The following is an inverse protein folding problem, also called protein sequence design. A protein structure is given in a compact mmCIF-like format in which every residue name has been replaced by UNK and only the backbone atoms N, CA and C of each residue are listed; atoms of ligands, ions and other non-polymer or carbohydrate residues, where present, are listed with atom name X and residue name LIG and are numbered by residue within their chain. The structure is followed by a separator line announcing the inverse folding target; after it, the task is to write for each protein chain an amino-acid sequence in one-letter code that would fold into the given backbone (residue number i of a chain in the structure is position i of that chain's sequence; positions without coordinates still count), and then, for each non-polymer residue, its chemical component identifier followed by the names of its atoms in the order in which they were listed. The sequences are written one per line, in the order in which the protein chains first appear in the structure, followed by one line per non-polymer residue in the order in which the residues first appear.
data_IF_634575661572
#
_entry.id   IF_634575661572
#
_cell.length_a   1.000
_cell.length_b   1.000
_cell.length_c   1.000
_cell.angle_alpha   90.00
_cell.angle_beta   90.00
_cell.angle_gamma   90.00
#
_symmetry.space_group_name_H-M   'P 1'
#
loop_
_entity.id
_entity.type
_entity.pdbx_description
1 polymer ?
#
# COMPACT_ATOMS: atom_id res chain seq x y z
N UNK A 1 58.29 -22.68 3.68
CA UNK A 1 57.62 -22.56 2.51
C UNK A 1 56.54 -21.16 2.97
N UNK A 2 56.69 -19.88 3.08
CA UNK A 2 55.69 -19.45 3.23
C UNK A 2 54.36 -18.75 2.64
N UNK A 3 53.33 -19.43 2.88
CA UNK A 3 52.72 -18.83 1.54
C UNK A 3 51.62 -17.29 1.68
N UNK A 4 51.77 -16.30 1.43
CA UNK A 4 51.52 -15.23 1.70
C UNK A 4 49.84 -15.35 1.40
N UNK A 5 48.76 -14.48 1.85
CA UNK A 5 47.40 -14.33 1.51
C UNK A 5 47.29 -13.17 1.12
N UNK A 6 46.96 -13.16 -0.38
CA UNK A 6 46.49 -11.92 -0.79
C UNK A 6 45.16 -11.74 -0.30
N UNK A 7 44.92 -10.40 0.75
CA UNK A 7 43.93 -9.65 0.42
C UNK A 7 43.12 -8.79 -0.99
N UNK A 8 42.16 -9.55 -1.36
CA UNK A 8 41.55 -8.77 -2.65
C UNK A 8 40.75 -7.69 -2.17
N UNK A 9 40.81 -6.67 -1.77
CA UNK A 9 40.19 -5.43 -2.52
C UNK A 9 39.34 -5.43 -3.36
N UNK A 10 37.73 -5.82 -2.64
CA UNK A 10 36.53 -5.63 -3.74
C UNK A 10 36.28 -4.14 -3.57
N UNK A 11 36.18 -3.76 -4.57
CA UNK A 11 35.83 -2.27 -4.90
C UNK A 11 34.50 -2.29 -4.95
N UNK A 12 33.68 -1.96 -4.37
CA UNK A 12 32.09 -1.66 -4.39
C UNK A 12 31.85 -0.45 -5.10
N UNK A 13 31.96 -0.81 -6.43
CA UNK A 13 31.20 0.07 -7.41
C UNK A 13 29.95 0.89 -7.27
N UNK A 14 29.56 1.78 -6.37
CA UNK A 14 28.29 2.66 -6.63
C UNK A 14 28.41 2.74 -8.40
N UNK A 15 26.90 1.85 -8.47
CA UNK A 15 26.32 2.34 -9.68
C UNK A 15 25.61 3.71 -9.49
N UNK A 16 25.52 4.78 -9.82
CA UNK A 16 24.79 5.52 -9.26
C UNK A 16 23.67 5.58 -10.94
N UNK A 17 22.55 5.50 -9.98
CA UNK A 17 21.36 5.19 -10.94
C UNK A 17 20.87 6.85 -11.72
N UNK A 18 21.59 6.86 -13.13
CA UNK A 18 21.07 7.96 -13.89
C UNK A 18 19.07 8.29 -13.68
N UNK A 19 18.80 8.94 -13.85
CA UNK A 19 17.58 9.44 -13.55
C UNK A 19 17.01 9.22 -14.79
N UNK A 20 16.15 8.13 -15.21
CA UNK A 20 15.80 7.88 -16.90
C UNK A 20 15.38 9.27 -17.34
N UNK A 21 14.94 9.51 -18.37
CA UNK A 21 13.82 10.86 -18.87
C UNK A 21 12.01 9.86 -18.63
N UNK A 22 11.81 10.55 -17.92
CA UNK A 22 10.17 10.04 -18.14
C UNK A 22 9.81 10.06 -19.40
N UNK A 23 9.03 9.05 -19.88
CA UNK A 23 8.72 9.15 -21.52
C UNK A 23 7.23 9.00 -21.26
N UNK A 24 6.32 9.25 -21.95
CA UNK A 24 5.02 8.93 -21.73
C UNK A 24 4.72 7.64 -21.53
N UNK A 25 5.40 6.27 -22.04
CA UNK A 25 5.32 5.18 -21.67
C UNK A 25 5.74 4.89 -20.18
N UNK A 26 6.48 5.64 -19.66
CA UNK A 26 6.83 5.40 -18.18
C UNK A 26 5.77 5.82 -16.79
N UNK A 27 4.76 6.61 -17.22
CA UNK A 27 3.73 7.23 -16.29
C UNK A 27 3.18 5.66 -16.30
N UNK A 28 2.80 5.74 -14.71
CA UNK A 28 1.80 5.35 -13.91
C UNK A 28 0.03 5.77 -14.61
N UNK A 29 -0.25 4.43 -14.28
CA UNK A 29 -1.90 4.64 -14.59
C UNK A 29 -2.23 5.77 -13.90
N UNK A 30 -2.32 6.00 -12.92
CA UNK A 30 -2.60 7.37 -12.10
C UNK A 30 -2.32 8.51 -12.52
N UNK A 31 -0.59 8.86 -13.12
CA UNK A 31 -0.18 9.90 -13.49
C UNK A 31 -0.46 10.06 -15.01
N UNK A 32 -1.30 8.99 -15.57
CA UNK A 32 -2.16 9.48 -17.21
C UNK A 32 -2.99 10.04 -17.44
N UNK A 33 -4.02 9.24 -15.69
CA UNK A 33 -4.93 9.96 -15.29
C UNK A 33 -5.40 11.29 -15.16
N UNK A 34 -4.66 12.18 -14.25
CA UNK A 34 -4.71 13.22 -14.18
C UNK A 34 -5.01 14.50 -15.51
N UNK A 35 -4.92 14.03 -16.65
CA UNK A 35 -5.61 14.40 -17.75
C UNK A 35 -7.07 14.67 -18.55
N UNK A 36 -7.52 13.13 -17.71
CA UNK A 36 -8.72 12.66 -18.21
C UNK A 36 -9.86 13.86 -18.45
N UNK A 37 -10.58 14.13 -19.63
CA UNK A 37 -11.91 14.53 -19.96
C UNK A 37 -12.71 13.78 -19.42
N UNK A 38 -14.04 14.43 -19.57
CA UNK A 38 -15.15 13.73 -19.24
C UNK A 38 -15.40 12.75 -20.38
N UNK A 39 -15.85 11.63 -19.24
CA UNK A 39 -16.21 10.48 -20.62
C UNK A 39 -14.68 9.21 -20.60
N UNK A 40 -13.51 10.29 -20.59
CA UNK A 40 -12.28 9.30 -20.76
C UNK A 40 -11.79 8.84 -19.69
N UNK A 41 -10.84 7.66 -20.12
CA UNK A 41 -10.33 6.24 -19.31
C UNK A 41 -9.01 6.20 -19.36
N UNK A 42 -8.12 5.29 -18.49
CA UNK A 42 -6.81 5.01 -18.81
C UNK A 42 -7.32 3.47 -18.26
N UNK A 43 -6.71 1.83 -19.17
CA UNK A 43 -7.23 0.61 -18.87
C UNK A 43 -5.92 0.18 -18.99
N UNK A 44 -4.85 -0.47 -18.05
CA UNK A 44 -4.11 -0.88 -18.14
C UNK A 44 -3.64 -2.38 -17.28
N UNK A 45 -4.82 -3.28 -17.81
CA UNK A 45 -4.91 -4.30 -16.63
C UNK A 45 -3.65 -5.25 -16.44
N UNK A 46 -2.78 -5.07 -17.11
CA UNK A 46 -1.68 -6.02 -17.32
C UNK A 46 -0.45 -5.35 -16.58
N UNK A 47 -0.07 -3.99 -16.70
CA UNK A 47 0.48 -3.61 -15.12
C UNK A 47 0.51 -4.51 -13.93
N UNK A 48 -0.77 -5.13 -13.29
CA UNK A 48 -1.07 -5.96 -12.40
C UNK A 48 -1.42 -7.42 -13.09
N UNK A 49 -0.78 -8.36 -13.73
CA UNK A 49 -1.62 -9.20 -14.12
C UNK A 49 -2.64 -10.18 -13.02
N UNK A 50 -1.84 -10.16 -11.64
CA UNK A 50 -3.08 -11.26 -10.91
C UNK A 50 -3.02 -10.68 -9.35
N UNK A 51 -3.71 -10.48 -9.01
CA UNK A 51 -3.97 -10.01 -7.50
C UNK A 51 -5.86 -9.95 -7.26
N UNK A 52 -6.23 -9.82 -6.42
CA UNK A 52 -7.39 -9.08 -5.52
C UNK A 52 -8.23 -7.88 -6.27
N UNK A 53 -8.86 -8.01 -7.01
CA UNK A 53 -9.62 -6.75 -7.16
C UNK A 53 -10.21 -5.92 -6.23
N UNK A 54 -9.98 -4.45 -6.41
CA UNK A 54 -10.53 -3.43 -5.33
C UNK A 54 -11.02 -2.28 -6.34
N UNK A 55 -12.13 -1.60 -6.01
CA UNK A 55 -12.59 -0.14 -6.52
C UNK A 55 -12.62 1.05 -5.13
N UNK A 56 -12.30 2.24 -5.91
CA UNK A 56 -12.09 3.38 -4.88
C UNK A 56 -13.24 3.94 -6.09
N UNK A 57 -13.78 4.40 -4.96
CA UNK A 57 -14.80 6.16 -5.84
C UNK A 57 -14.35 6.99 -5.18
N UNK A 58 -13.93 7.93 -5.80
CA UNK A 58 -14.19 9.76 -4.89
C UNK A 58 -15.07 10.22 -5.50
N UNK A 59 -15.71 10.68 -4.73
CA UNK A 59 -16.84 11.60 -5.25
C UNK A 59 -16.74 13.13 -5.63
N UNK A 60 -15.64 13.53 -4.66
CA UNK A 60 -15.35 14.68 -4.91
C UNK A 60 -14.16 15.24 -6.28
N UNK A 61 -13.85 14.17 -6.39
CA UNK A 61 -13.35 14.08 -8.18
C UNK A 61 -13.70 13.12 -9.08
N UNK A 62 -14.80 12.68 -8.84
CA UNK A 62 -15.76 12.70 -10.04
C UNK A 62 -15.13 11.05 -10.55
N UNK A 63 -14.31 10.35 -9.83
CA UNK A 63 -13.17 9.20 -10.92
C UNK A 63 -13.67 7.62 -9.62
N UNK A 64 -13.60 7.27 -10.40
CA UNK A 64 -13.22 5.64 -9.91
C UNK A 64 -11.78 5.07 -10.11
N UNK A 65 -11.64 4.40 -9.69
CA UNK A 65 -9.89 3.95 -9.64
C UNK A 65 -10.11 2.59 -9.17
N UNK A 66 -9.30 1.55 -10.42
CA UNK A 66 -9.79 -0.04 -10.27
C UNK A 66 -8.37 -0.53 -9.94
N UNK A 67 -8.35 -1.01 -9.11
CA UNK A 67 -6.61 -1.69 -8.05
C UNK A 67 -6.65 -3.34 -8.12
N UNK A 68 -5.34 -3.98 -8.09
CA UNK A 68 -5.14 -5.55 -8.25
C UNK A 68 -4.02 -5.23 -7.04
N UNK A 69 -4.51 -5.90 -6.03
CA UNK A 69 -3.66 -5.71 -4.86
C UNK A 69 -3.34 -4.51 -4.95
N UNK A 70 -2.57 -3.44 -4.51
CA UNK A 70 -2.00 -2.33 -4.03
C UNK A 70 -1.98 -1.46 -5.95
N UNK A 71 -1.49 -2.07 -6.33
CA UNK A 71 -1.22 -1.28 -7.80
C UNK A 71 -2.58 -1.12 -8.54
N UNK A 72 -2.80 0.25 -9.35
CA UNK A 72 -3.68 0.98 -9.93
C UNK A 72 -3.67 0.07 -11.30
N UNK A 73 -4.59 -0.66 -11.81
CA UNK A 73 -4.58 -0.89 -13.01
C UNK A 73 -5.38 0.10 -14.21
N UNK A 74 -6.49 1.08 -13.69
CA UNK A 74 -7.53 1.59 -14.32
C UNK A 74 -7.96 2.86 -13.82
N UNK A 75 -8.45 3.82 -14.19
CA UNK A 75 -8.75 5.14 -13.90
C UNK A 75 -10.49 5.62 -14.92
N UNK A 76 -11.08 5.53 -14.47
CA UNK A 76 -12.51 6.13 -15.26
C UNK A 76 -12.70 7.66 -14.42
N UNK A 77 -13.27 8.62 -15.24
CA UNK A 77 -14.62 9.37 -15.14
C UNK A 77 -15.61 9.01 -14.62
N UNK A 78 -16.49 9.55 -13.78
CA UNK A 78 -17.82 9.01 -13.71
C UNK A 78 -18.70 10.19 -13.28
N UNK A 79 -19.86 9.85 -13.19
CA UNK A 79 -21.02 10.55 -12.68
C UNK A 79 -22.10 10.56 -11.70
N UNK A 80 -22.03 10.52 -10.40
CA UNK A 80 -22.69 9.95 -9.41
C UNK A 80 -23.56 11.21 -8.77
N UNK A 81 -24.44 10.61 -8.04
CA UNK A 81 -25.52 11.47 -7.86
C UNK A 81 -25.34 13.01 -7.23
N UNK A 82 -26.20 13.19 -8.18
CA UNK A 82 -27.05 14.62 -7.49
C UNK A 82 -27.23 15.44 -6.24
N UNK A 83 -27.20 16.79 -5.99
CA UNK A 83 -27.56 17.22 -4.74
C UNK A 83 -29.04 16.77 -4.56
N UNK A 84 -29.16 15.99 -3.14
CA UNK A 84 -30.58 15.69 -2.80
C UNK A 84 -30.63 14.08 -3.44
N UNK A 85 -30.00 13.39 -3.42
CA UNK A 85 -29.93 12.39 -4.16
C UNK A 85 -28.08 11.60 -4.22
N UNK A 86 -27.85 11.91 -3.07
CA UNK A 86 -26.09 11.76 -3.31
C UNK A 86 -26.13 9.78 -3.70
N UNK A 87 -24.82 9.54 -3.30
CA UNK A 87 -24.15 8.42 -3.90
C UNK A 87 -23.39 8.35 -2.44
N UNK A 88 -24.17 7.31 -1.65
CA UNK A 88 -23.93 6.72 -0.31
C UNK A 88 -22.21 6.83 -0.17
N UNK A 89 -21.01 7.34 1.05
CA UNK A 89 -20.39 7.02 0.95
C UNK A 89 -19.73 5.40 2.21
N UNK A 90 -19.03 5.20 1.60
CA UNK A 90 -18.30 4.16 3.12
C UNK A 90 -17.53 2.96 2.12
N UNK A 91 -17.55 1.46 2.66
CA UNK A 91 -17.23 0.28 1.69
C UNK A 91 -18.38 -0.93 1.68
N UNK A 92 -18.71 -0.97 0.57
CA UNK A 92 -19.35 -1.62 -0.02
C UNK A 92 -18.59 -3.13 -0.67
N UNK A 93 -19.53 -3.94 -1.03
CA UNK A 93 -19.40 -4.99 -2.03
C UNK A 93 -20.18 -4.92 -3.36
N UNK A 94 -19.87 -5.29 -4.41
CA UNK A 94 -20.90 -5.69 -5.33
C UNK A 94 -21.66 -7.05 -5.18
N UNK A 95 -23.10 -6.32 -5.17
CA UNK A 95 -24.12 -7.21 -4.49
C UNK A 95 -25.08 -7.93 -5.69
N UNK A 96 -24.59 -8.12 -6.88
CA UNK A 96 -25.56 -8.52 -7.55
C UNK A 96 -24.85 -7.72 -9.24
N UNK A 97 -24.74 -8.50 -10.47
CA UNK A 97 -24.27 -7.88 -11.95
C UNK A 97 -25.87 -8.62 -12.52
N UNK A 98 -26.00 -7.66 -13.89
CA UNK A 98 -26.99 -7.88 -14.89
C UNK A 98 -26.30 -6.77 -16.36
N UNK A 99 -25.86 -7.85 -17.00
CA UNK A 99 -25.38 -7.38 -18.60
C UNK A 99 -26.20 -6.27 -18.69
N UNK A 100 -27.80 -6.25 -19.03
CA UNK A 100 -28.69 -5.34 -19.11
C UNK A 100 -29.70 -5.51 -18.03
N UNK A 101 -30.22 -4.31 -17.47
CA UNK A 101 -30.62 -4.02 -16.26
C UNK A 101 -31.57 -2.95 -16.41
N UNK A 102 -32.97 -2.95 -15.77
CA UNK A 102 -34.00 -1.80 -15.97
C UNK A 102 -34.19 -1.42 -15.12
N UNK A 103 -34.08 0.28 -14.80
CA UNK A 103 -34.49 0.77 -13.00
C UNK A 103 -36.22 0.13 -13.10
N UNK A 104 -36.35 -0.33 -12.21
CA UNK A 104 -37.44 -0.27 -11.33
C UNK A 104 -37.92 0.73 -10.59
N UNK A 105 -37.45 1.85 -10.70
CA UNK A 105 -37.51 2.81 -9.53
C UNK A 105 -37.72 4.47 -10.73
N UNK A 106 -37.09 4.55 -11.88
CA UNK A 106 -36.53 5.74 -12.54
C UNK A 106 -37.16 5.29 -14.24
N UNK A 107 -38.28 5.56 -14.23
CA UNK A 107 -38.84 5.16 -15.83
C UNK A 107 -38.58 3.84 -16.71
N UNK A 108 -38.23 3.10 -16.01
CA UNK A 108 -37.60 2.06 -16.37
C UNK A 108 -36.15 2.19 -17.68
N UNK A 109 -35.36 3.22 -17.17
CA UNK A 109 -34.20 3.34 -17.68
C UNK A 109 -33.11 2.50 -17.41
N UNK A 110 -32.14 2.04 -19.30
CA UNK A 110 -31.22 1.40 -19.38
C UNK A 110 -30.52 1.56 -18.69
N UNK A 111 -29.86 0.64 -17.60
CA UNK A 111 -28.63 0.38 -17.15
C UNK A 111 -27.37 -0.90 -17.39
N UNK A 112 -27.14 -0.66 -18.80
CA UNK A 112 -26.37 -1.81 -19.58
C UNK A 112 -24.93 -2.01 -18.05
N UNK A 113 -24.12 -3.16 -18.32
CA UNK A 113 -23.24 -3.92 -17.36
C UNK A 113 -23.81 -3.52 -15.90
N UNK A 114 -24.77 -3.20 -15.30
CA UNK A 114 -25.03 -3.02 -14.12
C UNK A 114 -24.83 -3.66 -12.79
N UNK A 115 -24.50 -3.01 -11.61
CA UNK A 115 -23.35 -3.82 -11.17
C UNK A 115 -23.96 -3.51 -9.08
N UNK A 116 -24.18 -3.65 -8.89
CA UNK A 116 -25.55 -3.34 -7.71
C UNK A 116 -24.46 -3.31 -6.37
N UNK A 117 -24.65 -2.44 -5.86
CA UNK A 117 -23.91 -2.16 -4.36
C UNK A 117 -24.57 -1.78 -3.16
N UNK A 118 -25.51 -1.45 -3.16
CA UNK A 118 -26.68 -1.80 -2.23
C UNK A 118 -28.25 -1.97 -2.36
N UNK A 119 -28.45 -3.05 -1.16
CA UNK A 119 -30.14 -3.20 -1.21
C UNK A 119 -31.22 -1.87 -1.74
N UNK A 120 -30.74 -0.73 -1.44
CA UNK A 120 -31.94 -0.27 -1.75
C UNK A 120 -31.45 0.80 -3.53
N UNK A 121 -30.61 0.18 -3.91
CA UNK A 121 -30.61 0.02 -5.51
C UNK A 121 -29.89 0.69 -6.35
N UNK A 122 -28.59 1.31 -5.41
CA UNK A 122 -27.42 1.97 -5.98
C UNK A 122 -26.68 0.74 -6.46
N UNK A 123 -25.94 1.47 -7.65
CA UNK A 123 -25.47 0.89 -8.86
C UNK A 123 -24.20 1.12 -9.73
N UNK A 124 -23.48 1.05 -9.86
CA UNK A 124 -22.72 1.01 -11.24
C UNK A 124 -23.14 0.50 -12.60
N UNK A 125 -22.95 1.53 -14.01
CA UNK A 125 -23.44 1.00 -15.06
C UNK A 125 -22.67 1.94 -15.81
N UNK A 126 -23.51 1.43 -17.12
CA UNK A 126 -23.25 2.50 -18.21
C UNK A 126 -23.83 3.34 -18.40
N UNK A 127 -23.85 4.41 -18.38
CA UNK A 127 -24.43 6.22 -18.61
C UNK A 127 -24.14 7.28 -19.11
N UNK A 128 -24.70 8.37 -19.54
CA UNK A 128 -24.50 9.36 -19.62
C UNK A 128 -23.73 10.58 -18.42
N UNK A 129 -22.24 11.07 -18.88
CA UNK A 129 -21.82 11.67 -17.85
C UNK A 129 -21.54 13.51 -18.45
N UNK A 130 -22.25 14.02 -18.30
CA UNK A 130 -22.04 15.62 -18.36
C UNK A 130 -21.23 16.17 -17.75
N UNK A 131 -20.47 15.43 -16.68
CA UNK A 131 -18.99 16.46 -16.51
C UNK A 131 -19.31 16.78 -14.97
N UNK A 132 -20.49 16.11 -14.42
CA UNK A 132 -20.84 16.44 -12.95
C UNK A 132 -21.68 15.91 -12.57
N UNK A 133 -21.80 15.51 -11.18
CA UNK A 133 -22.51 14.75 -10.65
C UNK A 133 -24.33 14.93 -10.79
N UNK A 134 -24.81 14.31 -11.60
CA UNK A 134 -26.13 13.83 -12.21
C UNK A 134 -27.05 12.96 -12.36
N UNK A 135 -26.72 11.76 -11.34
CA UNK A 135 -27.51 10.82 -11.15
C UNK A 135 -28.71 11.07 -10.04
N UNK A 136 -29.24 9.78 -10.15
CA UNK A 136 -30.02 9.52 -8.86
C UNK A 136 -29.44 9.09 -7.38
N UNK A 137 -28.28 8.44 -7.73
CA UNK A 137 -27.68 7.82 -6.75
C UNK A 137 -26.72 6.85 -7.02
N UNK A 138 -26.93 6.05 -8.21
CA UNK A 138 -26.02 5.21 -9.19
C UNK A 138 -24.64 5.95 -9.89
N UNK A 139 -23.72 5.28 -9.79
CA UNK A 139 -22.43 5.96 -10.43
C UNK A 139 -22.43 5.18 -12.02
N UNK A 140 -22.72 6.43 -12.72
CA UNK A 140 -22.66 6.41 -14.13
C UNK A 140 -21.12 6.21 -14.72
N UNK A 141 -21.01 5.06 -15.54
CA UNK A 141 -19.61 4.96 -16.26
C UNK A 141 -19.30 5.33 -17.87
N UNK A 142 -18.61 5.42 -18.30
CA UNK A 142 -18.46 5.06 -19.89
C UNK A 142 -18.84 3.91 -19.89
N UNK A 143 -19.61 3.91 -21.23
CA UNK A 143 -19.77 2.81 -21.84
C UNK A 143 -18.73 1.36 -21.99
N UNK A 144 -17.69 1.89 -22.83
CA UNK A 144 -16.69 0.69 -22.53
C UNK A 144 -15.73 0.53 -21.87
N UNK A 145 -15.67 1.23 -20.56
CA UNK A 145 -15.07 1.52 -19.76
C UNK A 145 -16.18 0.54 -18.18
N UNK A 146 -17.04 0.76 -18.57
CA UNK A 146 -18.38 -0.43 -17.74
C UNK A 146 -18.45 -1.85 -18.36
N UNK A 147 -18.22 -1.71 -19.42
CA UNK A 147 -18.08 -3.63 -20.61
C UNK A 147 -16.80 -3.96 -19.80
N UNK A 148 -15.81 -3.02 -19.52
CA UNK A 148 -14.35 -3.71 -19.53
C UNK A 148 -14.50 -4.29 -17.74
N UNK A 149 -14.71 -3.28 -17.27
CA UNK A 149 -14.82 -3.25 -15.31
C UNK A 149 -16.06 -4.82 -15.12
N UNK A 150 -17.21 -4.47 -16.24
CA UNK A 150 -18.02 -5.68 -16.02
C UNK A 150 -17.21 -7.35 -16.40
N UNK A 151 -16.59 -7.53 -17.19
CA UNK A 151 -15.95 -8.62 -17.49
C UNK A 151 -14.82 -9.30 -16.28
N UNK A 152 -14.12 -8.14 -15.78
CA UNK A 152 -13.40 -8.66 -14.58
C UNK A 152 -13.69 -8.68 -13.09
N UNK A 153 -14.73 -8.03 -12.70
CA UNK A 153 -15.21 -7.42 -11.68
C UNK A 153 -15.98 -9.07 -10.87
N UNK A 154 -15.90 -9.70 -10.12
CA UNK A 154 -17.10 -10.31 -9.62
C UNK A 154 -17.87 -10.02 -8.35
N UNK A 155 -19.30 -10.75 -7.67
CA UNK A 155 -19.96 -10.27 -7.02
C UNK A 155 -18.92 -10.60 -5.62
N UNK A 156 -19.33 -9.92 -4.54
CA UNK A 156 -18.47 -9.80 -3.68
C UNK A 156 -17.10 -8.59 -4.25
N UNK A 157 -16.64 -8.13 -4.90
CA UNK A 157 -16.02 -7.06 -5.46
C UNK A 157 -16.08 -6.13 -4.39
N UNK A 158 -14.55 -5.76 -3.54
CA UNK A 158 -14.88 -4.68 -2.93
C UNK A 158 -14.70 -3.36 -3.53
N UNK A 159 -15.65 -2.50 -2.93
CA UNK A 159 -16.02 -1.02 -3.09
C UNK A 159 -15.76 -0.08 -2.65
N UNK A 160 -14.85 0.66 -2.28
CA UNK A 160 -15.23 2.19 -1.35
C UNK A 160 -15.09 3.21 -2.06
N UNK A 161 -16.44 4.06 -1.36
CA UNK A 161 -16.85 5.12 -2.12
C UNK A 161 -17.19 6.24 -0.71
N UNK A 162 -15.77 7.61 -1.47
CA UNK A 162 -15.20 8.44 -0.28
C UNK A 162 -15.76 9.87 -1.18
N UNK A 163 -15.97 10.75 -0.31
CA UNK A 163 -15.58 12.03 -0.03
C UNK A 163 -14.66 13.07 -0.03
N UNK A 164 -14.30 14.05 0.23
CA UNK A 164 -13.55 15.00 0.36
C UNK A 164 -13.01 14.71 2.14
N UNK A 165 -13.97 14.56 2.72
CA UNK A 165 -14.43 14.78 4.52
C UNK A 165 -13.48 13.00 4.43
N UNK A 166 -13.60 12.19 3.96
CA UNK A 166 -13.50 10.59 4.41
C UNK A 166 -11.79 11.08 3.99
N UNK A 167 -11.64 11.69 2.54
CA UNK A 167 -10.28 11.44 2.53
C UNK A 167 -9.74 12.24 3.18
N UNK A 168 -9.85 13.25 4.01
CA UNK A 168 -9.17 13.88 4.64
C UNK A 168 -8.68 13.14 6.06
N UNK A 169 -10.07 12.44 6.66
CA UNK A 169 -9.58 11.69 7.83
C UNK A 169 -8.90 10.69 7.49
N UNK A 170 -8.76 9.89 6.37
CA UNK A 170 -8.22 8.61 6.16
C UNK A 170 -6.85 9.16 6.00
N UNK A 171 -6.36 10.63 5.76
CA UNK A 171 -4.96 10.77 5.54
C UNK A 171 -4.46 11.23 6.80
N UNK A 172 -5.32 11.92 8.07
CA UNK A 172 -5.52 11.90 9.32
C UNK A 172 -4.62 10.80 10.05
N UNK A 173 -5.44 9.86 10.15
CA UNK A 173 -5.28 8.45 10.72
C UNK A 173 -4.03 7.41 9.76
N UNK A 174 -3.63 7.94 8.71
CA UNK A 174 -2.70 7.17 7.78
C UNK A 174 -1.32 7.99 8.24
N UNK A 175 -1.35 9.34 8.73
CA UNK A 175 0.07 9.63 9.73
C UNK A 175 -0.44 9.82 10.65
N UNK A 176 -1.13 9.64 11.31
CA UNK A 176 -1.04 9.11 12.79
C UNK A 176 -0.25 7.71 13.06
N UNK A 177 -0.71 7.29 12.49
CA UNK A 177 -0.56 5.30 12.32
C UNK A 177 1.63 5.43 11.59
N UNK A 178 1.63 6.08 11.06
CA UNK A 178 3.05 6.15 10.57
C UNK A 178 3.88 6.78 11.49
N UNK A 179 3.18 7.93 12.26
CA UNK A 179 4.20 8.30 12.82
C UNK A 179 4.27 7.57 14.14
N UNK A 180 3.30 6.58 14.65
CA UNK A 180 3.42 5.82 15.67
C UNK A 180 4.17 4.52 15.19
N UNK A 181 4.45 4.11 13.99
CA UNK A 181 5.60 3.22 13.42
C UNK A 181 6.93 3.76 13.72
N UNK A 182 7.18 5.17 13.32
CA UNK A 182 8.54 5.73 13.57
C UNK A 182 9.37 5.28 14.89
N UNK A 183 8.18 5.93 15.77
CA UNK A 183 8.58 5.90 17.11
C UNK A 183 8.64 4.46 17.87
N UNK A 184 7.94 3.45 17.63
CA UNK A 184 8.39 2.02 17.84
C UNK A 184 9.51 1.57 17.32
N UNK A 185 10.02 2.31 15.93
CA UNK A 185 11.21 1.42 15.19
C UNK A 185 12.61 2.57 15.82
N UNK A 186 12.16 3.77 16.13
CA UNK A 186 12.98 4.46 17.00
C UNK A 186 13.62 4.11 18.64
N UNK A 187 12.48 3.31 19.40
CA UNK A 187 12.69 2.61 20.27
C UNK A 187 13.43 1.42 20.44
N UNK A 188 13.00 0.64 19.30
CA UNK A 188 13.78 -0.82 19.00
C UNK A 188 14.97 -0.43 19.12
N UNK A 189 15.65 0.57 18.16
CA UNK A 189 16.97 0.72 18.07
C UNK A 189 17.74 1.06 19.08
N UNK A 190 16.89 2.26 19.92
CA UNK A 190 17.37 2.63 21.32
C UNK A 190 18.01 1.65 22.43
N UNK A 191 17.03 0.44 22.20
CA UNK A 191 16.89 -0.99 22.96
C UNK A 191 18.02 -1.72 22.57
N UNK A 192 18.15 -1.82 21.33
CA UNK A 192 19.54 -2.70 20.93
C UNK A 192 20.57 -2.56 21.16
N UNK A 193 20.81 -0.50 20.76
CA UNK A 193 22.05 -0.11 21.35
C UNK A 193 22.41 -0.23 22.70
N UNK A 194 21.24 -0.24 23.83
CA UNK A 194 21.03 -0.47 24.95
C UNK A 194 21.92 -1.54 25.29
N UNK A 195 21.28 -2.54 25.15
CA UNK A 195 21.89 -4.16 25.20
C UNK A 195 22.92 -4.07 24.56
N UNK A 196 23.57 -3.63 23.33
CA UNK A 196 24.64 -3.49 23.34
C UNK A 196 25.92 -3.34 23.95
N UNK A 197 25.44 -2.04 24.23
CA UNK A 197 26.36 -1.73 25.22
C UNK A 197 26.30 -2.36 27.12
N UNK A 198 25.30 -3.10 27.44
CA UNK A 198 25.79 -3.89 28.69
C UNK A 198 26.57 -5.07 28.51
N UNK A 199 26.17 -5.78 26.93
CA UNK A 199 27.01 -6.72 26.72
C UNK A 199 28.54 -6.44 26.80
N UNK A 200 29.21 -5.54 25.87
CA UNK A 200 30.16 -5.05 26.19
C UNK A 200 31.23 -5.03 27.38
N UNK A 201 30.28 -4.36 28.18
CA UNK A 201 30.33 -3.80 29.70
C UNK A 201 30.77 -5.12 30.49
N UNK A 202 29.13 -6.27 30.15
CA UNK A 202 29.81 -7.39 30.83
C UNK A 202 31.06 -8.33 30.14
N UNK A 203 31.57 -8.12 28.84
CA UNK A 203 32.55 -8.69 28.13
C UNK A 203 33.72 -8.06 29.31
N UNK A 204 33.80 -7.06 29.08
CA UNK A 204 34.83 -6.37 30.20
C UNK A 204 34.75 -6.73 30.95
N UNK A 205 34.56 -6.79 32.32
CA UNK A 205 33.97 -7.71 33.21
C UNK A 205 34.69 -8.84 33.36
N UNK A 206 34.16 -9.46 33.02
CA UNK A 206 34.64 -10.69 32.46
C UNK A 206 35.74 -10.86 32.31
N UNK A 207 36.39 -10.68 31.26
CA UNK A 207 37.81 -10.34 31.48
C UNK A 207 38.65 -9.80 32.61
N UNK A 208 38.59 -9.01 33.47
CA UNK A 208 38.82 -8.49 34.55
C UNK A 208 38.75 -9.64 35.29
N UNK A 209 37.72 -10.30 35.90
CA UNK A 209 37.78 -11.36 36.33
C UNK A 209 38.65 -12.64 36.03
N UNK A 210 38.48 -12.97 35.18
CA UNK A 210 39.45 -13.98 34.39
C UNK A 210 41.13 -13.98 34.68
N UNK A 211 41.41 -12.18 34.81
CA UNK A 211 42.72 -11.86 34.84
C UNK A 211 43.32 -12.16 36.33
N UNK A 212 42.12 -11.61 37.31
CA UNK A 212 41.90 -11.76 38.52
C UNK A 212 42.34 -13.26 38.89
N UNK A 213 41.01 -13.75 39.03
CA UNK A 213 41.97 -15.23 38.99
C UNK A 213 43.16 -16.18 38.07
N UNK A 214 43.56 -15.88 37.01
CA UNK A 214 44.96 -16.00 36.69
C UNK A 214 46.60 -15.59 37.67
N UNK A 215 46.55 -14.24 38.04
CA UNK A 215 46.72 -13.90 39.16
C UNK A 215 46.70 -14.69 40.53
N UNK A 216 45.56 -14.69 40.89
CA UNK A 216 45.62 -15.72 41.79
C UNK A 216 46.26 -17.00 41.90
N UNK A 217 45.67 -17.57 41.08
CA UNK A 217 46.36 -19.05 40.92
C UNK A 217 47.53 -19.16 40.75
N UNK A 218 48.36 -18.14 39.59
CA UNK A 218 49.97 -17.97 39.67
C UNK A 218 50.68 -17.77 41.54
N UNK A 219 49.88 -16.72 42.24
CA UNK A 219 50.45 -16.45 43.39
C UNK A 219 50.16 -18.07 44.53
N UNK A 220 49.31 -18.74 44.41
CA UNK A 220 49.20 -19.78 45.05
C UNK A 220 50.16 -20.76 44.34
N UNK A 221 50.25 -20.73 43.14
CA UNK A 221 51.64 -21.89 42.93
C UNK A 221 53.02 -21.43 43.70
N UNK A 222 53.11 -20.44 43.62
CA UNK A 222 54.06 -19.42 43.89
C UNK A 222 54.34 -20.28 46.16
N UNK A 223 53.34 -19.62 46.17
CA UNK A 223 53.32 -19.98 47.60
C UNK A 223 53.80 -21.47 47.87
N UNK A 224 53.10 -22.46 47.03
CA UNK A 224 52.79 -24.22 47.29
C UNK A 224 54.48 -24.40 47.10
N UNK A 225 55.01 -23.29 46.20
CA UNK A 225 56.60 -23.78 45.50
C UNK A 225 57.65 -23.77 47.05
N UNK A 226 56.77 -22.64 47.67
CA UNK A 226 57.92 -22.53 49.23
C UNK A 226 57.24 -23.47 50.35
N UNK A 227 56.21 -24.03 50.10
CA UNK A 227 56.04 -25.16 51.36
C UNK A 227 56.39 -26.59 50.90
N UNK A 228 57.26 -26.71 49.83
CA UNK A 228 57.89 -28.26 49.35
C UNK A 228 58.55 -28.29 49.82
N UNK A 229 58.61 -29.44 50.44
CA UNK A 229 60.04 -30.49 51.51
C UNK A 229 61.67 -30.15 50.13
N UNK A 230 62.17 -29.95 51.18
CA UNK A 230 63.53 -29.84 50.37
C UNK A 230 63.97 -31.46 50.33
#
# INVERSE_FOLDING_TARGET
MRRLIEFGFLACVAASAAAQPVTNQNLSVIEKSARLGTGQFVWEPEVAPTGRLSLVIDLTTQRIQVYRGEVPIAVSTISTGSEGRETPTGTFAILQKELMHRSGTYDDAPMPYMQRLTDKGVAMHAGNLPGYSASHGCIRLPKDFARLLFGITEVGTPVTIVDEAELAERGRIAGEYQRALEEVAQRKAALHADAERALAEFVRAKAAHDEILRQHEALMAKYRSYLAPK
#
